data_IF_229907293798
#
_entry.id   IF_229907293798
#
_cell.length_a   1.000
_cell.length_b   1.000
_cell.length_c   1.000
_cell.angle_alpha   90.00
_cell.angle_beta   90.00
_cell.angle_gamma   90.00
#
_symmetry.space_group_name_H-M   'P 1'
#
loop_
_entity.id
_entity.type
_entity.pdbx_description
1 polymer ?
#
# COMPACT_ATOMS: atom_id res chain seq x y z
N UNK A 1 18.24 17.18 36.43
CA UNK A 1 17.00 15.87 36.25
C UNK A 1 15.84 17.08 35.26
N UNK A 2 15.55 16.96 34.31
CA UNK A 2 13.98 17.85 34.07
C UNK A 2 13.16 16.97 34.28
N UNK A 3 12.00 17.19 35.34
CA UNK A 3 10.85 16.39 35.25
C UNK A 3 9.92 16.43 34.09
N UNK A 4 10.03 16.07 33.15
CA UNK A 4 8.72 15.84 32.18
C UNK A 4 7.52 15.33 32.40
N UNK A 5 6.53 16.53 32.18
CA UNK A 5 5.07 17.05 32.98
C UNK A 5 4.27 16.20 31.97
N UNK A 6 4.39 14.31 32.91
CA UNK A 6 3.37 13.95 31.97
C UNK A 6 1.78 14.31 31.81
N UNK A 7 1.49 15.10 32.57
CA UNK A 7 0.03 16.23 32.19
C UNK A 7 -0.77 16.12 31.18
N UNK A 8 0.21 16.32 30.04
CA UNK A 8 -0.47 16.53 28.69
C UNK A 8 -0.25 15.77 27.76
N UNK A 9 0.28 14.37 28.03
CA UNK A 9 0.36 13.57 27.06
C UNK A 9 -0.98 12.83 26.23
N UNK A 10 -1.34 12.82 25.81
CA UNK A 10 -2.47 12.12 25.09
C UNK A 10 -1.58 10.50 25.20
N UNK A 11 -3.19 9.36 25.75
CA UNK A 11 -2.64 8.51 26.04
C UNK A 11 -2.25 7.20 24.78
N UNK A 12 -2.91 7.79 24.05
CA UNK A 12 -1.69 7.22 21.98
C UNK A 12 -0.29 7.51 22.33
N UNK A 13 -0.27 8.81 22.83
CA UNK A 13 1.11 9.14 22.97
C UNK A 13 2.16 8.44 23.97
N UNK A 14 1.69 8.38 25.05
CA UNK A 14 2.07 7.47 26.02
C UNK A 14 2.02 5.91 25.61
N UNK A 15 1.20 5.46 25.21
CA UNK A 15 1.35 3.85 24.20
C UNK A 15 2.49 4.06 23.24
N UNK A 16 2.46 4.93 22.52
CA UNK A 16 3.76 5.04 21.84
C UNK A 16 5.34 5.19 21.86
N UNK A 17 5.04 6.34 23.15
CA UNK A 17 7.09 6.25 23.80
C UNK A 17 7.03 5.11 24.69
N UNK A 18 5.93 4.15 25.31
CA UNK A 18 6.35 3.41 25.57
C UNK A 18 6.59 1.91 24.88
N UNK A 19 6.42 1.74 24.05
CA UNK A 19 6.60 1.20 22.70
C UNK A 19 8.11 1.51 22.24
N UNK A 20 8.32 2.69 21.74
CA UNK A 20 9.85 2.88 21.50
C UNK A 20 10.63 2.61 22.85
N UNK A 21 10.35 2.37 23.58
CA UNK A 21 11.23 1.63 24.89
C UNK A 21 11.51 0.32 25.19
N UNK A 22 10.84 -0.58 24.20
CA UNK A 22 11.07 -1.93 24.80
C UNK A 22 12.32 -2.42 23.55
N UNK A 23 13.23 -3.47 23.91
CA UNK A 23 14.29 -4.04 23.11
C UNK A 23 13.69 -4.09 21.51
N UNK A 24 14.45 -3.57 21.08
CA UNK A 24 14.26 -4.33 19.37
C UNK A 24 14.43 -6.24 19.59
N UNK A 25 13.36 -6.72 18.74
CA UNK A 25 13.46 -7.82 18.47
C UNK A 25 15.22 -7.94 17.60
N UNK A 26 15.53 -9.18 17.47
CA UNK A 26 16.98 -9.61 17.25
C UNK A 26 15.95 -10.06 15.81
N UNK A 27 14.84 -10.12 15.52
CA UNK A 27 14.17 -10.05 14.41
C UNK A 27 13.93 -9.07 13.45
N UNK A 28 14.24 -9.15 12.10
CA UNK A 28 14.30 -7.97 10.77
C UNK A 28 12.93 -8.41 9.65
N UNK A 29 12.61 -7.51 9.22
CA UNK A 29 11.13 -7.45 8.47
C UNK A 29 11.97 -6.76 7.55
N UNK A 30 11.55 -7.18 6.31
CA UNK A 30 12.33 -6.70 4.87
C UNK A 30 10.78 -6.24 4.25
N UNK A 31 10.68 -4.74 4.07
CA UNK A 31 9.79 -4.18 2.75
C UNK A 31 10.02 -3.84 1.52
N UNK A 32 9.40 -4.60 0.94
CA UNK A 32 9.42 -4.42 -0.89
C UNK A 32 9.01 -2.89 -1.10
N UNK A 33 10.37 -2.26 -1.89
CA UNK A 33 9.97 -0.71 -2.11
C UNK A 33 10.80 0.28 -1.35
N UNK A 34 11.37 1.20 -2.02
CA UNK A 34 12.42 2.01 -1.47
C UNK A 34 11.78 2.94 0.05
N UNK A 35 10.84 3.32 -0.45
CA UNK A 35 9.87 4.24 0.06
C UNK A 35 8.81 3.54 0.88
N UNK A 36 8.42 2.35 1.06
CA UNK A 36 7.58 2.13 1.55
C UNK A 36 7.43 1.66 3.00
N UNK A 37 8.85 1.59 3.28
CA UNK A 37 9.06 1.49 4.64
C UNK A 37 8.64 2.17 5.34
N UNK A 38 8.27 3.54 5.05
CA UNK A 38 8.28 4.58 5.73
C UNK A 38 6.06 4.57 5.91
N UNK A 39 5.52 3.93 5.25
CA UNK A 39 4.12 3.73 5.57
C UNK A 39 4.59 2.46 6.85
N UNK A 40 4.82 1.13 6.61
CA UNK A 40 4.83 0.35 7.36
C UNK A 40 5.49 0.83 8.71
N UNK A 41 6.54 1.62 8.88
CA UNK A 41 6.55 2.07 10.17
C UNK A 41 5.50 2.63 10.84
N UNK A 42 4.72 2.88 10.42
CA UNK A 42 3.49 3.49 10.86
C UNK A 42 2.48 2.19 12.06
N UNK A 43 2.61 1.58 11.44
CA UNK A 43 1.55 0.41 11.77
C UNK A 43 2.59 -0.50 13.27
N UNK A 44 2.03 -0.65 14.30
CA UNK A 44 1.92 -0.91 15.72
C UNK A 44 2.82 -2.46 15.58
N UNK A 45 2.42 -3.53 14.86
CA UNK A 45 3.03 -4.59 14.74
C UNK A 45 4.20 -4.57 14.46
N UNK A 46 4.80 -3.90 13.71
CA UNK A 46 6.00 -3.98 13.27
C UNK A 46 7.06 -3.25 13.50
N UNK A 47 6.66 -2.18 14.78
CA UNK A 47 7.72 -1.31 15.28
C UNK A 47 8.24 -1.72 16.43
N UNK A 48 7.95 -2.96 16.87
CA UNK A 48 8.99 -3.73 17.35
C UNK A 48 10.12 -4.50 17.10
N UNK A 49 9.85 -4.27 15.80
CA UNK A 49 11.32 -5.03 15.03
C UNK A 49 11.95 -4.14 14.22
N UNK A 50 13.22 -4.54 13.96
CA UNK A 50 14.05 -4.01 13.02
C UNK A 50 14.11 -4.09 11.81
N UNK A 51 13.10 -2.60 11.11
CA UNK A 51 12.53 -2.69 9.99
C UNK A 51 13.73 -1.83 8.71
N UNK A 52 13.73 -3.18 7.85
CA UNK A 52 14.78 -2.87 6.37
C UNK A 52 14.34 -2.51 5.26
N UNK A 53 14.74 -1.89 4.12
CA UNK A 53 14.55 -1.94 2.60
C UNK A 53 14.55 -3.07 2.43
N UNK A 54 14.15 -3.98 1.74
CA UNK A 54 14.24 -5.08 0.74
C UNK A 54 14.50 -4.56 -0.66
N UNK A 55 14.61 -3.37 -1.07
CA UNK A 55 14.24 -3.77 -2.58
C UNK A 55 13.41 -4.62 -3.37
N UNK A 56 13.55 -5.22 -4.52
CA UNK A 56 13.07 -5.76 -5.44
C UNK A 56 12.49 -7.32 -4.58
N UNK A 57 11.57 -8.04 -4.89
CA UNK A 57 10.79 -8.52 -4.26
C UNK A 57 12.19 -10.23 -3.99
N UNK A 58 12.75 -10.62 -4.85
CA UNK A 58 13.69 -11.29 -5.25
C UNK A 58 14.98 -10.96 -4.36
N UNK A 59 15.22 -9.88 -4.04
CA UNK A 59 16.68 -9.45 -2.97
C UNK A 59 15.69 -10.06 -1.67
N UNK A 60 14.47 -9.68 -1.33
CA UNK A 60 13.90 -10.25 0.16
C UNK A 60 13.68 -11.30 0.29
N UNK A 61 13.41 -12.32 -0.87
CA UNK A 61 13.20 -13.96 -1.02
C UNK A 61 14.90 -14.70 -0.77
N UNK A 62 15.95 -13.94 -1.26
CA UNK A 62 17.38 -14.12 -0.90
C UNK A 62 17.53 -13.90 0.58
N UNK A 63 17.36 -12.73 0.86
CA UNK A 63 17.88 -12.01 2.67
C UNK A 63 16.73 -13.15 3.29
N UNK A 64 15.90 -13.59 3.50
CA UNK A 64 14.82 -14.19 3.97
C UNK A 64 15.44 -15.61 4.21
N UNK A 65 15.79 -16.19 2.99
CA UNK A 65 16.54 -17.29 2.75
C UNK A 65 17.98 -17.69 3.98
N UNK A 66 18.51 -16.66 3.90
CA UNK A 66 20.14 -16.86 4.71
C UNK A 66 19.68 -16.60 6.03
N UNK A 67 18.94 -16.07 6.26
CA UNK A 67 18.91 -16.23 8.02
C UNK A 67 17.01 -16.21 8.60
N UNK A 68 16.89 -16.90 9.62
CA UNK A 68 15.96 -17.73 9.60
C UNK A 68 15.12 -16.52 11.14
N UNK A 69 16.02 -15.53 11.20
CA UNK A 69 15.27 -14.12 12.40
C UNK A 69 14.58 -13.41 11.20
N UNK A 70 14.93 -13.75 9.91
CA UNK A 70 14.58 -12.50 8.88
C UNK A 70 13.57 -12.74 8.17
N UNK A 71 12.42 -11.88 7.67
CA UNK A 71 11.68 -12.03 7.69
C UNK A 71 11.29 -10.73 6.48
N UNK A 72 9.91 -11.44 5.25
CA UNK A 72 9.53 -9.97 4.19
C UNK A 72 8.23 -10.22 4.39
N UNK A 73 8.30 -8.58 4.13
CA UNK A 73 6.38 -7.93 3.60
C UNK A 73 6.78 -7.70 2.20
N UNK A 74 5.74 -8.11 1.51
CA UNK A 74 6.43 -8.03 -0.04
C UNK A 74 4.42 -7.62 -0.64
N UNK A 75 4.17 -7.05 -2.07
CA UNK A 75 3.20 -6.95 -2.60
C UNK A 75 2.43 -7.69 -2.95
N UNK A 76 1.20 -7.74 -3.34
CA UNK A 76 -0.06 -8.90 -3.50
C UNK A 76 0.28 -9.19 -4.68
N UNK A 77 0.57 -7.94 -5.80
CA UNK A 77 0.93 -8.53 -7.81
C UNK A 77 -0.28 -8.92 -8.47
N UNK A 78 -0.13 -9.76 -9.09
CA UNK A 78 -0.75 -10.72 -9.69
C UNK A 78 -0.64 -12.08 -9.55
N UNK A 79 0.63 -12.38 -8.74
CA UNK A 79 1.21 -13.94 -8.70
C UNK A 79 0.69 -13.87 -7.12
N UNK A 80 0.43 -15.13 -6.26
CA UNK A 80 0.39 -15.57 -5.11
C UNK A 80 0.98 -16.32 -5.19
N UNK A 81 2.41 -16.12 -3.78
CA UNK A 81 3.42 -17.16 -3.61
C UNK A 81 3.19 -17.67 -1.91
N UNK A 82 3.56 -18.78 -1.91
CA UNK A 82 3.57 -19.46 -0.56
C UNK A 82 5.05 -19.51 -0.14
N UNK A 83 5.39 -18.66 0.77
CA UNK A 83 6.64 -18.43 0.62
C UNK A 83 6.84 -17.87 2.41
N UNK A 84 7.80 -19.28 3.10
CA UNK A 84 7.94 -19.23 4.46
C UNK A 84 8.63 -17.76 5.21
N UNK A 85 8.02 -17.38 5.83
CA UNK A 85 8.72 -16.28 6.77
C UNK A 85 8.13 -14.69 5.88
N UNK A 86 7.95 -14.77 3.98
CA UNK A 86 7.11 -13.88 3.57
C UNK A 86 5.86 -13.74 3.19
N UNK A 87 5.33 -12.49 3.71
CA UNK A 87 4.14 -11.96 3.62
C UNK A 87 3.45 -11.05 2.48
N UNK A 88 2.59 -11.72 1.83
CA UNK A 88 1.64 -10.69 0.57
C UNK A 88 0.57 -10.08 1.28
N UNK A 89 0.86 -8.71 1.04
CA UNK A 89 -0.57 -7.94 1.72
C UNK A 89 -1.63 -8.26 1.01
N UNK A 90 -3.20 -7.78 1.11
CA UNK A 90 -3.93 -8.27 0.52
C UNK A 90 -4.51 -7.10 -0.29
N UNK A 91 -3.18 -6.76 -0.96
CA UNK A 91 -3.73 -5.49 -2.23
C UNK A 91 -2.68 -5.63 -3.26
N UNK A 92 -2.68 -5.26 -4.52
CA UNK A 92 -1.85 -5.28 -5.37
C UNK A 92 -0.23 -4.62 -4.70
N UNK A 93 -0.37 -3.22 -4.17
CA UNK A 93 0.70 -2.82 -3.91
C UNK A 93 0.41 -1.55 -2.49
N UNK A 94 1.52 -1.37 -2.14
CA UNK A 94 1.26 0.27 -1.27
C UNK A 94 0.45 1.42 -1.96
N UNK A 95 0.69 1.39 -3.34
CA UNK A 95 0.06 2.53 -4.19
C UNK A 95 -1.70 2.14 -4.12
N UNK A 96 -2.05 1.21 -3.77
CA UNK A 96 -3.14 0.60 -3.88
C UNK A 96 -4.20 1.09 -2.98
N UNK A 97 -3.23 0.68 -1.40
CA UNK A 97 -3.67 1.06 -0.34
C UNK A 97 -4.09 2.88 -0.40
N UNK A 98 -3.11 3.41 -0.47
CA UNK A 98 -2.97 5.48 -1.20
C UNK A 98 -4.39 5.70 -1.70
N UNK A 99 -4.71 4.74 -2.88
CA UNK A 99 -5.89 5.35 -2.92
C UNK A 99 -7.10 5.08 -2.49
N UNK A 100 -7.59 3.99 -1.71
CA UNK A 100 -8.55 3.73 -1.37
C UNK A 100 -8.17 4.89 0.17
N UNK A 101 -7.56 4.90 1.35
CA UNK A 101 -7.14 5.28 1.97
C UNK A 101 -6.61 7.00 2.39
N UNK A 102 -6.09 7.21 1.58
CA UNK A 102 -5.79 8.59 1.49
C UNK A 102 -6.66 9.79 1.60
N UNK A 103 -7.35 10.19 2.53
CA UNK A 103 -8.40 11.02 2.77
C UNK A 103 -8.25 12.43 2.00
N UNK A 104 -7.32 13.36 2.23
CA UNK A 104 -6.56 14.55 1.52
C UNK A 104 -6.66 14.30 -0.08
N UNK A 105 -6.36 13.15 -0.46
CA UNK A 105 -6.46 12.70 -1.82
C UNK A 105 -7.73 12.28 -2.16
N UNK A 106 -8.79 11.64 -1.48
CA UNK A 106 -9.97 11.62 -2.03
C UNK A 106 -10.61 12.25 -3.01
N UNK A 107 -10.54 13.67 -2.88
CA UNK A 107 -11.67 14.28 -3.83
C UNK A 107 -10.74 14.41 -5.25
N UNK A 108 -9.46 14.43 -5.44
CA UNK A 108 -8.35 14.30 -6.94
C UNK A 108 -8.87 13.24 -7.31
N UNK A 109 -9.17 11.84 -6.78
CA UNK A 109 -9.86 10.87 -7.35
C UNK A 109 -10.67 10.14 -7.44
N UNK A 110 -11.85 11.20 -7.28
CA UNK A 110 -13.36 11.22 -7.54
C UNK A 110 -13.41 10.49 -8.79
N UNK A 111 -13.02 11.29 -10.10
CA UNK A 111 -13.30 11.39 -11.48
C UNK A 111 -12.93 9.63 -11.53
N UNK A 112 -11.57 9.15 -11.03
CA UNK A 112 -11.12 7.86 -11.42
C UNK A 112 -12.38 7.18 -10.71
N UNK A 113 -12.88 7.23 -9.41
CA UNK A 113 -14.02 6.18 -8.79
C UNK A 113 -15.37 6.36 -10.14
N UNK A 114 -16.01 7.40 -10.09
CA UNK A 114 -17.03 7.48 -10.74
C UNK A 114 -16.22 6.74 -12.39
N UNK A 115 -15.49 6.91 -13.14
CA UNK A 115 -15.37 5.67 -14.25
C UNK A 115 -15.38 4.76 -13.94
N UNK A 116 -14.54 3.90 -12.85
CA UNK A 116 -15.03 2.59 -12.50
C UNK A 116 -16.25 2.50 -12.16
N UNK A 117 -16.64 3.10 -11.72
CA UNK A 117 -18.36 2.60 -11.04
C UNK A 117 -19.07 2.41 -12.40
N UNK A 118 -19.05 3.62 -13.66
CA UNK A 118 -19.56 3.51 -14.79
C UNK A 118 -19.19 2.25 -15.59
N UNK A 119 -18.52 2.09 -15.67
CA UNK A 119 -17.58 0.61 -16.02
C UNK A 119 -18.25 -1.06 -15.91
N UNK A 120 -18.44 -0.89 -14.62
CA UNK A 120 -18.45 -1.94 -13.89
C UNK A 120 -20.46 -2.08 -13.86
N UNK A 121 -21.40 -0.76 -13.92
CA UNK A 121 -22.48 -1.21 -14.38
C UNK A 121 -22.91 -1.32 -15.60
N UNK A 122 -22.27 -1.46 -16.63
CA UNK A 122 -21.60 -1.89 -18.00
C UNK A 122 -21.09 -3.32 -18.49
N UNK A 123 -20.09 -3.36 -17.85
CA UNK A 123 -19.23 -4.24 -18.02
C UNK A 123 -18.94 -5.34 -17.06
N UNK A 124 -19.27 -6.37 -16.85
CA UNK A 124 -18.67 -7.25 -15.76
C UNK A 124 -17.21 -7.28 -14.95
N UNK A 125 -16.67 -7.34 -16.16
CA UNK A 125 -15.09 -7.98 -16.09
C UNK A 125 -14.09 -6.85 -16.58
N UNK A 126 -13.02 -6.88 -16.61
CA UNK A 126 -12.11 -5.90 -16.89
C UNK A 126 -11.11 -6.16 -17.27
N UNK A 127 -10.36 -6.25 -18.49
CA UNK A 127 -9.64 -6.88 -19.21
C UNK A 127 -8.16 -6.02 -19.91
N UNK A 128 -8.67 -4.70 -19.74
CA UNK A 128 -7.94 -3.39 -20.65
C UNK A 128 -7.23 -2.80 -19.43
N UNK A 129 -6.64 -1.99 -19.88
CA UNK A 129 -5.34 -0.64 -19.09
C UNK A 129 -6.12 0.53 -18.64
N UNK A 130 -6.21 0.86 -17.14
CA UNK A 130 -6.07 2.32 -17.26
C UNK A 130 -4.73 3.02 -17.57
N UNK A 131 -5.26 4.47 -17.94
CA UNK A 131 -4.11 5.27 -18.94
C UNK A 131 -4.56 6.73 -17.84
N UNK A 132 -3.80 7.21 -17.47
CA UNK A 132 -3.56 8.78 -17.29
C UNK A 132 -3.72 9.76 -18.31
N UNK A 133 -4.78 10.33 -18.77
CA UNK A 133 -4.78 11.29 -20.17
C UNK A 133 -4.44 12.62 -19.30
N UNK A 134 -3.44 13.32 -19.57
CA UNK A 134 -3.03 14.39 -19.50
C UNK A 134 -3.56 15.60 -19.88
N UNK A 135 -4.05 15.70 -21.34
CA UNK A 135 -4.40 16.30 -21.63
C UNK A 135 -5.99 16.83 -21.96
N UNK A 136 -6.51 15.81 -21.40
CA UNK A 136 -7.76 15.52 -21.83
C UNK A 136 -8.86 15.96 -20.15
N UNK A 137 -9.94 16.56 -20.04
CA UNK A 137 -11.31 16.68 -19.22
C UNK A 137 -11.22 15.88 -18.21
N UNK A 138 -11.08 14.42 -19.07
CA UNK A 138 -11.09 12.74 -18.62
C UNK A 138 -9.45 12.79 -18.15
N UNK A 139 -9.07 12.68 -16.73
CA UNK A 139 -7.80 12.08 -16.61
C UNK A 139 -7.29 11.01 -16.38
N UNK A 140 -8.50 9.75 -16.53
CA UNK A 140 -8.55 8.88 -16.79
C UNK A 140 -8.84 8.10 -17.88
N UNK A 141 -8.75 7.39 -18.24
CA UNK A 141 -9.36 6.11 -19.13
C UNK A 141 -8.73 5.27 -18.99
N UNK A 142 -10.21 4.01 -19.56
CA UNK A 142 -9.86 2.57 -19.74
C UNK A 142 -9.73 2.22 -21.32
N UNK A 143 -8.30 2.41 -21.86
CA UNK A 143 -7.97 2.10 -23.32
C UNK A 143 -8.56 0.58 -23.88
N UNK A 144 -9.59 0.39 -24.34
CA UNK A 144 -9.84 -0.97 -25.03
C UNK A 144 -8.99 -1.48 -25.93
N UNK A 145 -8.02 -0.50 -26.45
CA UNK A 145 -6.92 -1.34 -27.56
C UNK A 145 -6.32 -1.96 -26.60
N UNK A 146 -5.63 -1.04 -25.09
CA UNK A 146 -4.52 -1.81 -24.41
C UNK A 146 -5.00 -2.38 -23.56
N UNK A 147 -5.28 -4.10 -24.17
CA UNK A 147 -5.55 -5.21 -23.38
C UNK A 147 -4.37 -5.54 -22.29
N UNK A 148 -5.01 -6.35 -21.14
CA UNK A 148 -3.75 -6.71 -19.87
C UNK A 148 -3.82 -8.03 -20.43
N UNK A 149 -2.46 -9.15 -20.25
CA UNK A 149 -1.61 -10.00 -21.21
C UNK A 149 -2.81 -11.17 -20.33
N UNK A 150 -3.43 -12.03 -21.18
CA UNK A 150 -3.89 -13.02 -20.81
C UNK A 150 -4.00 -13.97 -20.21
N UNK A 151 -2.76 -14.35 -19.80
CA UNK A 151 -2.23 -15.01 -18.50
C UNK A 151 -2.92 -14.81 -16.75
N UNK A 152 -2.86 -13.29 -16.86
CA UNK A 152 -4.02 -12.26 -16.00
C UNK A 152 -5.15 -12.34 -15.53
N UNK A 153 -6.00 -12.98 -16.83
CA UNK A 153 -7.23 -13.13 -17.04
C UNK A 153 -8.12 -13.54 -15.83
N UNK A 154 -7.89 -14.88 -15.12
CA UNK A 154 -8.06 -15.49 -14.40
C UNK A 154 -7.81 -14.50 -13.26
N UNK A 155 -7.03 -14.21 -12.86
CA UNK A 155 -6.59 -13.55 -11.38
C UNK A 155 -7.69 -12.31 -11.85
N UNK A 156 -7.53 -11.26 -12.68
CA UNK A 156 -8.48 -10.13 -12.91
C UNK A 156 -10.10 -10.51 -12.36
N UNK A 157 -10.39 -11.41 -13.28
CA UNK A 157 -12.18 -12.02 -13.39
C UNK A 157 -12.76 -12.62 -11.91
N UNK A 158 -11.95 -13.33 -11.42
CA UNK A 158 -11.59 -13.66 -10.12
C UNK A 158 -11.81 -12.47 -9.18
N UNK A 159 -10.66 -11.63 -9.18
CA UNK A 159 -10.61 -10.82 -8.03
C UNK A 159 -10.76 -9.36 -8.37
N UNK A 160 -11.66 -9.28 -9.27
CA UNK A 160 -11.50 -7.63 -9.64
C UNK A 160 -12.52 -7.48 -10.57
N UNK A 161 -13.96 -7.03 -9.58
CA UNK A 161 -15.52 -6.90 -9.92
C UNK A 161 -16.57 -6.44 -9.48
N UNK A 162 -15.68 -4.78 -9.12
CA UNK A 162 -16.38 -3.51 -9.11
C UNK A 162 -14.90 -2.75 -8.58
N UNK A 163 -15.61 -1.70 -8.66
CA UNK A 163 -14.35 -0.51 -8.32
C UNK A 163 -13.66 -0.77 -7.24
N UNK A 164 -14.31 -1.01 -6.17
CA UNK A 164 -13.13 -1.09 -4.84
C UNK A 164 -12.25 -2.50 -5.10
N UNK A 165 -12.82 -3.63 -5.63
CA UNK A 165 -11.40 -4.81 -5.79
C UNK A 165 -10.83 -4.55 -6.86
N UNK A 166 -11.01 -2.76 -8.13
CA UNK A 166 -10.11 -2.93 -8.84
C UNK A 166 -9.29 -1.95 -8.41
N UNK A 167 -9.69 -0.94 -7.72
CA UNK A 167 -8.44 -0.24 -6.74
C UNK A 167 -7.86 -1.19 -5.52
N UNK A 168 -8.22 -2.26 -5.31
CA UNK A 168 -7.53 -3.07 -4.01
C UNK A 168 -6.44 -3.63 -5.06
N UNK A 169 -6.50 -4.37 -6.36
CA UNK A 169 -5.71 -5.47 -6.68
C UNK A 169 -5.38 -5.38 -8.24
N UNK A 170 -5.68 -4.16 -9.41
CA UNK A 170 -5.55 -4.18 -10.41
C UNK A 170 -4.10 -3.55 -10.21
N UNK A 171 -2.87 -3.51 -11.02
CA UNK A 171 -1.82 -3.02 -11.07
C UNK A 171 -1.43 -1.34 -10.97
N UNK A 172 -1.73 -0.55 -10.53
CA UNK A 172 -2.02 0.94 -10.68
C UNK A 172 -0.85 1.66 -10.30
N UNK A 173 0.21 0.99 -9.77
CA UNK A 173 1.64 1.93 -9.65
C UNK A 173 2.17 3.04 -10.22
N UNK A 174 2.10 2.51 -11.71
CA UNK A 174 2.57 3.80 -12.46
C UNK A 174 1.30 4.98 -12.31
N UNK A 175 0.27 4.62 -12.36
CA UNK A 175 -1.16 5.65 -12.35
C UNK A 175 -1.04 6.46 -10.91
N UNK A 176 -0.92 5.69 -10.09
CA UNK A 176 -0.67 6.86 -8.98
C UNK A 176 0.45 7.34 -8.97
N UNK A 177 1.59 7.06 -9.23
CA UNK A 177 3.32 7.83 -9.67
C UNK A 177 2.80 9.32 -10.27
N UNK A 178 2.63 8.52 -11.26
CA UNK A 178 2.03 9.58 -12.67
C UNK A 178 0.92 10.63 -12.02
N UNK A 179 0.01 10.19 -11.48
CA UNK A 179 -1.27 11.34 -11.10
C UNK A 179 -0.46 12.30 -10.39
N UNK A 180 0.32 12.08 -8.90
CA UNK A 180 1.14 12.53 -8.38
C UNK A 180 1.58 13.38 -8.49
N UNK A 181 2.60 12.95 -9.67
CA UNK A 181 3.15 13.84 -10.11
C UNK A 181 2.60 14.93 -10.87
N UNK A 182 1.86 14.69 -11.75
CA UNK A 182 0.69 16.07 -11.95
C UNK A 182 0.38 16.65 -11.45
N UNK A 183 -0.41 16.25 -10.25
CA UNK A 183 -0.88 17.08 -8.83
C UNK A 183 0.42 18.06 -8.52
N UNK A 184 1.50 17.87 -8.63
CA UNK A 184 2.48 18.36 -7.82
C UNK A 184 2.50 20.15 -8.77
N UNK A 185 2.44 19.48 -10.41
CA UNK A 185 2.29 20.88 -10.89
C UNK A 185 0.79 21.38 -11.66
N UNK A 186 -0.11 20.82 -11.01
CA UNK A 186 -1.08 21.73 -11.31
C UNK A 186 -1.21 23.21 -10.07
N UNK A 187 -1.71 24.35 -11.21
CA UNK A 187 -1.21 25.42 -10.54
C UNK A 187 -2.58 25.64 -9.37
N UNK A 188 -3.86 24.74 -9.64
CA UNK A 188 -4.46 25.12 -8.68
C UNK A 188 -4.37 24.63 -7.44
N UNK A 189 -3.73 23.67 -7.65
CA UNK A 189 -3.66 22.93 -5.72
C UNK A 189 -2.60 23.88 -5.04
N UNK A 190 -3.08 23.90 -3.48
CA UNK A 190 -2.78 24.46 -2.82
C UNK A 190 -1.50 24.01 -2.53
N UNK A 191 -0.62 25.00 -1.61
CA UNK A 191 0.83 24.50 -1.19
C UNK A 191 0.76 23.47 -0.29
N UNK A 192 -0.19 23.61 0.43
CA UNK A 192 -0.22 22.67 1.76
C UNK A 192 -0.66 21.40 1.00
N UNK A 193 -1.66 21.24 0.19
CA UNK A 193 -1.44 20.14 -0.42
C UNK A 193 -0.57 19.37 -1.46
N UNK A 194 0.07 20.17 -2.20
CA UNK A 194 1.68 20.15 -2.82
C UNK A 194 2.81 18.93 -1.94
N UNK A 195 2.18 19.94 -0.65
CA UNK A 195 3.39 19.27 0.55
C UNK A 195 2.90 17.22 0.62
N UNK A 196 1.81 17.30 0.85
CA UNK A 196 1.19 15.98 1.60
C UNK A 196 1.15 14.76 -0.19
N UNK A 197 0.85 15.52 -0.70
CA UNK A 197 1.81 14.64 -2.13
C UNK A 197 2.62 14.19 -2.81
N UNK A 198 3.69 15.09 -1.67
CA UNK A 198 4.96 14.84 -2.38
C UNK A 198 5.61 14.01 -1.11
N UNK A 199 4.53 13.48 -0.27
CA UNK A 199 5.20 12.63 0.90
C UNK A 199 3.67 11.45 1.21
N UNK A 200 2.96 11.45 0.11
CA UNK A 200 1.36 10.77 0.24
C UNK A 200 2.07 9.43 0.41
N UNK A 201 2.82 8.93 0.24
CA UNK A 201 3.21 7.23 1.04
C UNK A 201 3.36 7.68 2.52
N UNK A 202 4.18 8.02 2.79
CA UNK A 202 4.21 8.85 4.87
C UNK A 202 3.21 9.17 4.98
N UNK A 203 2.06 9.95 4.56
CA UNK A 203 1.05 11.12 4.92
C UNK A 203 -0.50 10.26 4.93
N UNK A 204 -0.26 8.80 4.02
CA UNK A 204 -1.31 8.13 4.12
C UNK A 204 -2.17 7.69 5.88
N UNK A 205 -3.40 7.14 5.38
CA UNK A 205 -4.05 6.62 6.76
C UNK A 205 -3.06 5.39 6.68
N UNK A 206 -2.92 4.90 7.94
CA UNK A 206 -2.55 3.96 8.17
C UNK A 206 -3.63 3.19 8.53
N UNK A 207 -3.56 1.21 7.67
CA UNK A 207 -4.69 0.71 8.06
C UNK A 207 -4.28 -0.25 9.11
N UNK A 208 -5.23 -1.08 9.31
CA UNK A 208 -4.76 -2.21 10.13
C UNK A 208 -4.15 -3.62 10.00
N UNK A 209 -3.60 -4.37 10.43
CA UNK A 209 -3.13 -5.50 10.28
C UNK A 209 -3.98 -6.23 9.67
N UNK A 210 -5.42 -6.38 10.15
CA UNK A 210 -6.55 -7.09 9.52
C UNK A 210 -6.63 -6.83 8.18
N UNK A 211 -6.53 -5.88 8.19
CA UNK A 211 -7.31 -5.04 6.70
C UNK A 211 -5.86 -5.10 5.79
N UNK A 212 -4.82 -5.18 6.45
CA UNK A 212 -3.18 -5.38 5.72
C UNK A 212 -3.37 -6.50 4.77
N UNK A 213 -3.53 -8.04 5.17
CA UNK A 213 -3.68 -9.08 5.18
C UNK A 213 -4.66 -10.03 4.62
N UNK A 214 -4.70 -10.68 4.23
CA UNK A 214 -5.88 -11.89 4.02
C UNK A 214 -5.53 -12.38 5.35
N UNK A 215 -6.69 -13.00 5.57
CA UNK A 215 -7.19 -14.19 6.47
C UNK A 215 -6.18 -15.14 6.84
N UNK A 216 -5.94 -15.40 5.35
CA UNK A 216 -4.78 -16.62 5.72
C UNK A 216 -3.03 -16.34 5.90
N UNK A 217 -2.86 -14.89 5.54
CA UNK A 217 -1.50 -14.29 5.89
C UNK A 217 -2.04 -13.88 7.39
N UNK A 218 -2.55 -13.59 7.78
CA UNK A 218 -2.81 -12.96 8.93
C UNK A 218 -2.34 -14.00 10.20
N UNK A 219 -3.10 -15.02 9.78
CA UNK A 219 -3.00 -16.15 10.62
C UNK A 219 -1.14 -16.58 11.02
N UNK A 220 -0.62 -16.21 9.58
CA UNK A 220 0.99 -16.57 9.57
C UNK A 220 1.60 -16.02 10.16
N UNK A 221 1.14 -14.37 10.10
CA UNK A 221 1.72 -13.11 10.76
C UNK A 221 1.90 -13.08 12.56
N UNK A 222 0.24 -13.31 12.57
CA UNK A 222 -0.12 -13.77 13.92
C UNK A 222 1.41 -14.50 14.77
N UNK A 223 1.33 -16.04 14.06
CA UNK A 223 2.05 -17.38 14.74
C UNK A 223 3.33 -16.76 14.66
N UNK A 224 3.99 -16.14 14.05
CA UNK A 224 5.45 -15.55 14.23
C UNK A 224 5.68 -14.58 14.61
N UNK A 225 5.45 -13.61 14.34
CA UNK A 225 5.39 -11.98 14.37
C UNK A 225 4.35 -11.46 15.43
N UNK A 226 3.95 -12.26 16.61
CA UNK A 226 2.83 -11.58 17.62
C UNK A 226 3.56 -12.36 19.05
N UNK A 227 4.20 -13.37 18.64
CA UNK A 227 5.34 -14.09 20.07
C UNK A 227 6.44 -13.30 20.07
#
# INVERSE_FOLDING_TARGET
>A
MTEISLSNLNIAELNHLAEEMLPSSDKKIFFEGEINKKYYQNIALFRRYTLENGGPCSNIKRKVSQNSAFYGVIDGDFLKEDLERIYQIDFYSIENIILIYHDDLASYLTILKSILEKHFRSEKTIRHRLIQNIDCKDRFALKKDLKINPQFYDYIDEKIIDELTFLKYMDLKKIVDSYMSFLKQDPSITKECKKIIKKYISTCYVITIDELFSDTELLRVQRELTK
#
